data_IF_300685162053
#
_entry.id   IF_300685162053
#
_cell.length_a   1.000
_cell.length_b   1.000
_cell.length_c   1.000
_cell.angle_alpha   90.00
_cell.angle_beta   90.00
_cell.angle_gamma   90.00
#
_symmetry.space_group_name_H-M   'P 1'
#
loop_
_entity.id
_entity.type
_entity.pdbx_description
1 polymer ?
#
# COMPACT_ATOMS: atom_id res chain seq x y z
N UNK A 1 6.76 14.35 -20.71
CA UNK A 1 7.93 13.54 -20.17
C UNK A 1 7.18 12.58 -19.60
N UNK A 2 8.03 11.55 -19.92
CA UNK A 2 7.21 10.06 -18.77
C UNK A 2 7.40 10.31 -17.43
N UNK A 3 6.60 10.20 -16.50
CA UNK A 3 5.07 9.66 -16.17
C UNK A 3 4.06 10.73 -16.27
N UNK A 4 3.89 11.23 -17.79
CA UNK A 4 2.62 12.55 -17.57
C UNK A 4 1.72 10.89 -18.28
N UNK A 5 0.81 10.42 -17.16
CA UNK A 5 -0.57 9.96 -17.93
C UNK A 5 -0.96 11.23 -19.15
N UNK A 6 -1.03 10.35 -20.13
CA UNK A 6 -1.44 11.77 -21.47
C UNK A 6 -2.37 12.10 -21.49
N UNK A 7 -3.50 12.10 -21.24
CA UNK A 7 -4.76 12.15 -20.96
C UNK A 7 -5.33 11.82 -19.30
N UNK A 8 -4.72 12.29 -18.46
CA UNK A 8 -4.86 12.62 -16.98
C UNK A 8 -5.55 11.48 -16.72
N UNK A 9 -4.98 9.88 -17.06
CA UNK A 9 -5.43 8.62 -16.35
C UNK A 9 -4.49 7.52 -16.29
N UNK A 10 -4.20 8.09 -14.06
CA UNK A 10 -3.11 6.74 -13.93
C UNK A 10 -3.28 5.70 -14.51
N UNK A 11 -3.25 4.76 -15.24
CA UNK A 11 -3.65 3.33 -15.88
C UNK A 11 -3.21 2.63 -15.01
N UNK A 12 -4.10 1.82 -13.97
CA UNK A 12 -3.94 0.69 -12.95
C UNK A 12 -3.54 -0.64 -14.21
N UNK A 13 -2.43 -1.74 -13.84
CA UNK A 13 -2.81 -2.32 -14.23
C UNK A 13 -3.42 -2.93 -13.97
N UNK A 14 -4.12 -4.09 -15.60
CA UNK A 14 -5.75 -4.66 -15.55
C UNK A 14 -5.26 -5.49 -16.72
N UNK A 15 -5.36 -7.34 -16.45
CA UNK A 15 -5.06 -8.15 -17.52
C UNK A 15 -6.21 -7.72 -18.19
N UNK A 16 -5.75 -7.78 -19.53
CA UNK A 16 -6.90 -7.76 -20.84
C UNK A 16 -8.12 -6.47 -20.63
N UNK A 17 -7.89 -5.24 -20.05
CA UNK A 17 -8.51 -4.16 -20.15
C UNK A 17 -7.35 -3.61 -21.23
N UNK A 18 -8.40 -2.78 -22.36
CA UNK A 18 -7.93 -1.89 -22.63
C UNK A 18 -7.74 -0.25 -22.17
N UNK A 19 -6.98 0.29 -21.36
CA UNK A 19 -7.08 1.79 -21.15
C UNK A 19 -6.22 2.44 -22.34
N UNK A 20 -6.63 2.95 -23.23
CA UNK A 20 -6.07 3.79 -24.35
C UNK A 20 -5.51 2.82 -24.86
N UNK A 21 -5.03 2.04 -25.30
CA UNK A 21 -4.39 0.90 -25.49
C UNK A 21 -3.49 0.75 -24.70
N UNK A 22 -3.37 0.67 -23.32
CA UNK A 22 -2.08 0.35 -22.60
C UNK A 22 -2.71 -0.13 -21.62
N UNK A 23 -2.12 -2.04 -20.90
CA UNK A 23 -2.44 -2.51 -19.92
C UNK A 23 -1.77 -2.50 -18.78
N UNK A 24 -1.04 -1.11 -18.52
CA UNK A 24 -0.38 -0.67 -17.12
C UNK A 24 0.55 -0.84 -16.87
N UNK A 25 1.07 -2.36 -17.70
CA UNK A 25 2.69 -2.81 -17.49
C UNK A 25 3.88 -1.84 -17.55
N UNK A 26 3.43 -0.57 -18.25
CA UNK A 26 4.34 0.15 -18.43
C UNK A 26 5.14 1.15 -17.77
N UNK A 27 4.02 1.20 -16.84
CA UNK A 27 4.22 2.23 -15.31
C UNK A 27 4.77 1.41 -14.47
N UNK A 28 4.95 0.09 -14.40
CA UNK A 28 5.34 -1.11 -13.37
C UNK A 28 7.24 -0.92 -14.25
N UNK A 29 6.88 -1.04 -15.37
CA UNK A 29 8.43 -1.03 -15.89
C UNK A 29 9.40 0.33 -15.81
N UNK A 30 8.40 1.29 -15.33
CA UNK A 30 9.33 2.68 -15.53
C UNK A 30 9.26 2.62 -13.84
N UNK A 31 8.64 2.64 -12.92
CA UNK A 31 8.77 2.44 -11.63
C UNK A 31 10.18 1.51 -11.40
N UNK A 32 10.63 0.36 -12.04
CA UNK A 32 11.89 -0.73 -12.25
C UNK A 32 12.76 0.08 -12.80
N UNK A 33 12.92 0.95 -13.91
CA UNK A 33 14.00 1.99 -14.37
C UNK A 33 14.16 3.21 -13.42
N UNK A 34 13.32 3.42 -12.96
CA UNK A 34 13.79 4.84 -11.92
C UNK A 34 14.43 4.22 -10.42
N UNK A 35 13.92 3.15 -10.17
CA UNK A 35 14.35 2.65 -9.31
C UNK A 35 16.02 2.01 -9.30
N UNK A 36 16.12 1.21 -10.39
CA UNK A 36 17.13 0.81 -11.16
C UNK A 36 18.35 1.79 -11.36
N UNK A 37 17.87 3.22 -11.88
CA UNK A 37 18.53 4.41 -11.87
C UNK A 37 19.30 5.25 -10.62
N UNK A 38 18.24 5.22 -9.98
CA UNK A 38 18.26 5.47 -8.54
C UNK A 38 19.32 4.95 -7.84
N UNK A 39 19.46 3.66 -7.87
CA UNK A 39 19.91 2.38 -7.11
C UNK A 39 21.64 2.61 -7.66
N UNK A 40 21.36 2.54 -8.55
CA UNK A 40 22.88 3.18 -9.50
C UNK A 40 23.69 4.29 -9.24
N UNK A 41 22.33 5.44 -8.83
CA UNK A 41 23.35 7.04 -8.91
C UNK A 41 23.27 7.06 -7.28
N UNK A 42 22.70 6.93 -6.48
CA UNK A 42 22.79 6.99 -4.81
C UNK A 42 23.48 5.69 -3.98
N UNK A 43 24.22 5.06 -4.68
CA UNK A 43 24.21 3.79 -3.14
C UNK A 43 23.39 3.34 -2.15
N UNK A 44 21.90 2.92 -3.21
CA UNK A 44 20.88 2.49 -2.33
C UNK A 44 20.93 1.28 -2.34
N UNK A 45 20.46 0.64 -1.16
CA UNK A 45 21.31 -1.15 -0.52
C UNK A 45 19.54 -1.67 -1.45
N UNK A 46 20.06 -2.99 -2.27
CA UNK A 46 18.66 -3.08 -3.26
C UNK A 46 17.48 -3.65 -2.43
N UNK A 47 17.78 -4.25 -0.74
CA UNK A 47 17.14 -4.27 0.11
C UNK A 47 16.27 -3.74 0.63
N UNK A 48 16.66 -2.27 0.60
CA UNK A 48 15.94 -1.43 0.97
C UNK A 48 15.01 -0.20 0.32
N UNK A 49 14.67 -0.84 -0.63
CA UNK A 49 13.54 -0.31 -1.58
C UNK A 49 12.22 -0.60 -1.40
N UNK A 50 11.69 0.64 -0.92
CA UNK A 50 9.95 0.53 -0.53
C UNK A 50 9.28 1.32 -1.02
N UNK A 51 8.22 1.08 -1.35
CA UNK A 51 6.89 1.99 -1.70
C UNK A 51 5.66 2.20 -1.72
N UNK A 52 5.31 3.80 -1.56
CA UNK A 52 4.04 4.26 -0.64
C UNK A 52 3.29 5.22 -2.15
N UNK A 53 1.82 4.89 -1.78
CA UNK A 53 0.83 6.11 -2.73
C UNK A 53 -0.25 6.27 -1.81
N UNK A 54 -0.92 7.00 -2.00
CA UNK A 54 -2.41 7.82 -2.12
C UNK A 54 -3.00 7.34 -3.42
N UNK A 55 -4.32 7.03 -2.91
CA UNK A 55 -5.91 7.00 -3.82
C UNK A 55 -5.27 6.01 -5.11
N UNK A 56 -5.14 6.52 -5.90
CA UNK A 56 -4.91 5.76 -7.31
C UNK A 56 -3.66 5.20 -7.16
N UNK A 57 -2.09 6.41 -6.83
CA UNK A 57 -0.99 6.08 -6.55
C UNK A 57 -1.30 4.62 -5.68
N UNK A 58 -2.10 4.56 -4.60
CA UNK A 58 -2.17 3.35 -3.85
C UNK A 58 -2.42 2.37 -4.27
N UNK A 59 -3.12 1.95 -5.80
CA UNK A 59 -3.80 1.24 -6.15
C UNK A 59 -2.54 0.65 -6.92
N UNK A 60 -1.58 1.34 -7.57
CA UNK A 60 -0.55 1.01 -8.38
C UNK A 60 0.54 0.64 -7.65
N UNK A 61 0.48 1.18 -6.20
CA UNK A 61 1.86 0.42 -5.48
C UNK A 61 1.35 -0.88 -4.94
N UNK A 62 0.12 -1.33 -4.53
CA UNK A 62 -0.01 -2.66 -5.18
C UNK A 62 -0.15 -3.58 -5.69
N UNK A 63 -0.33 -3.41 -7.26
CA UNK A 63 0.21 -4.05 -8.19
C UNK A 63 1.98 -3.77 -8.48
N UNK A 64 2.37 -2.79 -8.02
CA UNK A 64 4.03 -2.69 -7.71
C UNK A 64 4.44 -3.69 -7.47
N UNK A 65 4.13 -4.13 -5.87
CA UNK A 65 4.27 -5.10 -4.77
C UNK A 65 4.16 -6.22 -5.07
N UNK A 66 3.14 -6.59 -6.36
CA UNK A 66 2.77 -7.82 -7.12
C UNK A 66 3.41 -8.73 -7.86
N UNK A 67 3.89 -7.08 -9.00
CA UNK A 67 4.25 -7.64 -10.10
C UNK A 67 5.41 -8.62 -10.04
N UNK A 68 6.05 -9.36 -11.14
CA UNK A 68 6.79 -10.50 -11.14
C UNK A 68 8.23 -9.87 -11.03
N UNK A 69 9.30 -9.90 -10.30
CA UNK A 69 10.30 -9.84 -10.19
C UNK A 69 10.43 -8.06 -9.74
N UNK A 70 9.57 -8.04 -8.74
CA UNK A 70 8.79 -6.36 -8.39
C UNK A 70 10.31 -6.05 -7.39
N UNK A 71 10.76 -4.70 -7.96
CA UNK A 71 12.47 -4.60 -6.95
C UNK A 71 12.12 -3.69 -5.70
N UNK A 72 10.62 -4.24 -5.34
CA UNK A 72 10.52 -3.54 -3.85
C UNK A 72 10.85 -4.48 -2.63
N UNK A 73 11.16 -4.23 -1.60
CA UNK A 73 11.07 -4.86 -0.41
C UNK A 73 9.70 -4.57 0.65
N UNK A 74 8.57 -3.48 0.36
CA UNK A 74 7.96 -3.89 0.80
C UNK A 74 7.29 -2.69 0.68
N UNK A 75 6.14 -2.62 0.49
CA UNK A 75 4.64 -1.78 0.22
C UNK A 75 3.48 -0.81 1.25
N UNK A 76 3.44 0.00 1.09
CA UNK A 76 2.43 1.18 1.92
C UNK A 76 1.36 1.98 1.26
N UNK A 77 0.39 0.75 0.64
CA UNK A 77 -1.25 1.86 -0.05
C UNK A 77 -1.57 2.37 1.04
N UNK A 78 -2.06 3.43 0.68
CA UNK A 78 -2.60 4.11 1.12
C UNK A 78 -3.86 4.66 0.64
N UNK A 79 -4.90 5.14 1.62
CA UNK A 79 -6.57 4.88 0.85
C UNK A 79 -6.91 4.42 -0.50
N UNK A 80 -6.79 3.12 -0.52
CA UNK A 80 -6.45 2.18 -1.92
C UNK A 80 -6.83 1.16 -1.61
N UNK A 81 -7.69 0.35 -2.80
CA UNK A 81 -7.77 -1.11 -2.71
C UNK A 81 -7.41 -2.04 -3.55
N UNK A 82 -7.82 -2.83 -4.27
CA UNK A 82 -7.06 -3.48 -5.36
C UNK A 82 -8.21 -4.09 -5.92
N UNK A 83 -8.06 -4.25 -7.47
CA UNK A 83 -9.27 -4.79 -8.18
C UNK A 83 -9.44 -6.09 -7.72
N UNK A 84 -10.62 -6.70 -8.03
CA UNK A 84 -11.09 -8.16 -7.64
C UNK A 84 -10.31 -8.87 -8.62
N UNK A 85 -9.71 -8.30 -9.60
CA UNK A 85 -8.78 -9.29 -10.56
C UNK A 85 -7.45 -9.39 -10.06
N UNK A 86 -7.22 -8.69 -9.06
CA UNK A 86 -5.89 -8.51 -8.32
C UNK A 86 -4.81 -9.55 -8.01
N UNK A 87 -5.79 -10.30 -7.56
CA UNK A 87 -4.49 -12.47 -7.76
C UNK A 87 -4.07 -12.48 -8.61
N UNK A 88 -4.58 -12.58 -9.82
CA UNK A 88 -4.40 -13.28 -10.95
C UNK A 88 -3.69 -12.39 -11.81
N UNK A 89 -2.94 -11.12 -11.44
CA UNK A 89 -1.98 -10.18 -11.89
C UNK A 89 -0.82 -10.91 -10.81
N UNK A 90 -0.97 -11.27 -9.85
CA UNK A 90 0.20 -11.47 -8.36
C UNK A 90 1.17 -12.33 -9.52
N UNK A 91 2.57 -12.36 -8.83
CA UNK A 91 3.67 -13.18 -9.24
C UNK A 91 4.31 -13.77 -7.05
N UNK A 92 4.94 -14.30 -6.99
CA UNK A 92 5.67 -15.09 -5.76
C UNK A 92 6.08 -14.13 -5.46
N UNK A 93 5.71 -12.60 -5.86
CA UNK A 93 6.74 -11.88 -4.61
C UNK A 93 5.81 -11.70 -3.37
N UNK A 94 6.54 -11.56 -2.57
CA UNK A 94 6.15 -11.37 -0.96
C UNK A 94 6.97 -10.46 -0.32
N UNK A 95 6.06 -9.14 -0.56
CA UNK A 95 6.60 -7.46 0.34
C UNK A 95 6.25 -7.50 1.58
N UNK A 96 6.77 -6.89 2.11
CA UNK A 96 6.44 -6.55 3.57
C UNK A 96 5.66 -5.29 3.14
N UNK A 97 4.45 -5.52 4.05
CA UNK A 97 2.85 -4.69 3.47
C UNK A 97 2.45 -3.80 4.82
N UNK A 98 2.13 -2.74 4.50
CA UNK A 98 1.03 -2.04 5.22
C UNK A 98 0.05 -1.15 4.75
N UNK A 99 -0.73 -1.82 4.84
CA UNK A 99 -2.36 -1.08 4.08
C UNK A 99 -3.01 -0.24 5.32
N UNK A 100 -3.20 1.05 4.74
CA UNK A 100 -4.20 2.06 5.79
C UNK A 100 -4.70 2.63 5.39
N UNK A 101 -5.69 2.93 5.17
CA UNK A 101 -6.81 3.31 5.11
C UNK A 101 -8.27 3.61 6.44
N UNK A 102 -9.20 4.65 5.66
CA UNK A 102 -10.25 5.38 6.79
C UNK A 102 -11.75 4.70 6.44
N UNK A 103 -12.30 4.79 8.13
CA UNK A 103 -13.58 4.08 7.80
C UNK A 103 -14.47 4.56 6.88
N UNK A 104 -14.43 6.52 7.17
CA UNK A 104 -15.27 6.93 6.45
C UNK A 104 -14.33 7.66 5.06
N UNK A 105 -14.07 6.99 3.73
CA UNK A 105 -13.22 7.25 2.89
C UNK A 105 -14.80 6.60 2.05
N UNK A 106 -15.30 7.71 1.41
CA UNK A 106 -16.48 8.13 0.83
C UNK A 106 -15.75 7.82 -1.21
N UNK A 107 -14.48 8.17 -1.16
CA UNK A 107 -14.08 7.87 -2.50
C UNK A 107 -13.33 6.57 -3.09
N UNK A 108 -12.49 6.24 -1.76
CA UNK A 108 -12.59 4.46 -1.72
C UNK A 108 -13.13 3.51 -0.72
N UNK A 109 -14.34 3.52 -1.09
CA UNK A 109 -14.87 2.70 0.40
C UNK A 109 -14.23 1.28 0.79
N UNK A 110 -14.20 1.18 2.14
CA UNK A 110 -13.16 0.40 3.20
C UNK A 110 -14.46 -0.77 2.70
N UNK A 111 -15.60 -0.91 2.56
CA UNK A 111 -15.97 -2.30 1.73
C UNK A 111 -15.94 -2.81 0.50
N UNK A 112 -14.81 -1.80 -0.14
CA UNK A 112 -14.60 -2.11 -1.38
C UNK A 112 -15.96 -1.41 -2.77
N UNK A 113 -16.27 -1.92 -3.92
CA UNK A 113 -16.40 -1.50 -5.13
C UNK A 113 -17.10 -2.38 -6.16
N UNK A 114 -17.62 -1.38 -7.04
CA UNK A 114 -17.92 -2.20 -8.36
C UNK A 114 -16.51 -2.25 -9.27
N UNK A 115 -16.08 -3.73 -9.09
CA UNK A 115 -14.87 -3.98 -9.43
C UNK A 115 -13.45 -3.77 -8.76
N UNK A 116 -13.76 -3.46 -7.11
CA UNK A 116 -12.64 -3.58 -6.61
C UNK A 116 -12.96 -4.17 -4.65
N UNK A 117 -11.88 -5.09 -4.52
CA UNK A 117 -12.63 -5.60 -3.22
C UNK A 117 -11.97 -4.65 -2.04
N UNK A 118 -12.95 -5.44 -0.85
CA UNK A 118 -13.05 -4.88 0.73
C UNK A 118 -11.80 -4.24 0.89
N UNK A 119 -10.76 -3.57 1.80
CA UNK A 119 -9.75 -3.26 2.26
C UNK A 119 -9.69 -4.75 3.03
N UNK A 120 -10.52 -5.53 3.88
CA UNK A 120 -10.55 -7.01 4.86
C UNK A 120 -9.85 -7.73 3.98
N UNK A 121 -10.49 -7.56 2.83
CA UNK A 121 -10.09 -9.01 1.82
C UNK A 121 -8.90 -8.45 0.94
N UNK A 122 -8.46 -7.66 0.76
CA UNK A 122 -6.90 -6.73 0.41
C UNK A 122 -5.83 -7.08 1.23
N UNK A 123 -6.27 -7.43 2.75
CA UNK A 123 -5.34 -7.14 3.81
C UNK A 123 -4.78 -9.03 3.96
N UNK A 124 -6.31 -9.47 4.04
CA UNK A 124 -6.31 -11.11 3.46
C UNK A 124 -4.88 -12.01 2.39
N UNK A 125 -5.63 -11.01 1.33
CA UNK A 125 -5.08 -11.61 0.71
C UNK A 125 -3.50 -11.07 0.72
N UNK A 126 -3.22 -10.29 1.26
CA UNK A 126 -1.61 -9.85 1.12
C UNK A 126 -0.99 -11.09 2.24
N UNK A 127 -1.91 -11.43 3.07
CA UNK A 127 -1.65 -12.36 4.24
C UNK A 127 -1.37 -13.65 3.80
N UNK A 128 -2.45 -13.97 2.93
CA UNK A 128 -2.23 -15.35 2.32
C UNK A 128 -0.71 -15.34 1.05
N UNK A 129 -0.54 -14.27 0.37
CA UNK A 129 0.71 -14.14 -0.35
C UNK A 129 1.78 -14.17 0.52
N UNK A 130 2.15 -13.13 1.64
CA UNK A 130 3.10 -13.59 2.84
C UNK A 130 3.28 -14.86 3.75
N UNK A 131 2.23 -15.90 3.77
CA UNK A 131 2.11 -16.79 4.06
C UNK A 131 2.17 -16.63 5.79
N UNK A 132 1.39 -15.85 5.83
CA UNK A 132 1.62 -15.18 7.49
C UNK A 132 0.60 -16.27 8.44
N UNK A 133 0.68 -17.11 8.93
CA UNK A 133 -0.01 -17.75 10.07
C UNK A 133 -0.19 -17.12 11.40
N UNK A 134 -0.57 -17.51 12.31
CA UNK A 134 -1.67 -16.84 13.39
C UNK A 134 -2.05 -15.97 13.53
N UNK A 135 -2.74 -15.66 14.82
CA UNK A 135 -3.65 -14.19 15.10
C UNK A 135 -2.69 -13.01 14.94
N UNK A 136 -3.83 -11.89 14.36
CA UNK A 136 -2.72 -11.08 14.02
C UNK A 136 -2.46 -10.36 16.08
N UNK A 137 -1.29 -9.54 16.21
CA UNK A 137 -1.26 -8.42 17.16
C UNK A 137 -2.18 -7.13 16.93
N UNK A 138 -3.41 -6.91 17.84
CA UNK A 138 -4.35 -6.15 17.41
C UNK A 138 -3.31 -4.77 18.73
N UNK A 139 -3.33 -3.23 18.34
CA UNK A 139 -3.76 -2.32 19.37
C UNK A 139 -4.18 -0.83 18.47
N UNK A 140 -4.61 -0.51 19.36
CA UNK A 140 -5.49 1.32 19.55
C UNK A 140 -3.83 2.18 19.61
N UNK A 141 -4.15 3.64 18.56
CA UNK A 141 -2.94 4.51 18.90
C UNK A 141 -4.18 5.39 19.96
N UNK A 142 -3.60 5.57 21.40
CA UNK A 142 -4.25 6.50 21.80
C UNK A 142 -4.84 7.83 21.20
N UNK A 143 -6.01 8.11 21.47
CA UNK A 143 -6.40 9.26 20.86
C UNK A 143 -6.48 10.44 22.22
N UNK A 144 -5.83 11.53 21.86
CA UNK A 144 -6.34 12.40 22.93
C UNK A 144 -7.35 13.26 22.88
N UNK A 145 -7.79 14.20 23.76
CA UNK A 145 -8.95 14.96 24.29
C UNK A 145 -9.91 14.76 23.48
N UNK A 146 -9.79 14.69 22.10
CA UNK A 146 -11.29 15.07 21.26
C UNK A 146 -11.37 13.81 20.86
N UNK A 147 -10.95 12.52 20.87
CA UNK A 147 -10.72 10.94 20.46
C UNK A 147 -11.28 10.78 19.22
N UNK A 148 -10.85 11.92 18.31
CA UNK A 148 -10.43 11.08 16.70
C UNK A 148 -9.56 12.20 16.16
N UNK A 149 -8.59 11.67 15.40
CA UNK A 149 -8.90 10.09 14.58
C UNK A 149 -8.45 9.20 15.25
N UNK A 150 -8.83 7.78 15.39
CA UNK A 150 -8.07 6.83 16.08
C UNK A 150 -7.50 5.91 14.83
N UNK A 151 -6.47 5.05 14.99
CA UNK A 151 -5.96 4.55 14.65
C UNK A 151 -6.52 2.82 14.85
N UNK A 152 -6.91 1.64 14.24
CA UNK A 152 -6.94 0.62 14.81
C UNK A 152 -6.06 -0.23 14.25
N UNK A 153 -5.00 -1.00 14.78
CA UNK A 153 -4.13 -1.44 13.87
C UNK A 153 -3.98 -3.20 13.83
N UNK A 154 -3.86 -3.70 13.13
CA UNK A 154 -3.86 -5.16 13.30
C UNK A 154 -2.29 -5.72 12.23
N UNK A 155 -1.47 -6.53 13.04
CA UNK A 155 -0.19 -7.09 12.72
C UNK A 155 0.15 -8.70 12.50
N UNK A 156 0.23 -8.74 11.35
CA UNK A 156 0.59 -10.16 11.78
C UNK A 156 1.98 -10.73 11.25
N UNK A 157 2.91 -11.40 12.12
CA UNK A 157 4.24 -11.50 12.00
C UNK A 157 4.83 -13.00 11.31
N UNK A 158 3.75 -13.94 11.63
CA UNK A 158 4.16 -15.35 11.16
C UNK A 158 4.45 -15.42 9.85
N UNK A 159 5.34 -14.29 8.97
CA UNK A 159 4.96 -14.70 7.66
C UNK A 159 6.24 -15.30 7.07
N UNK A 160 6.08 -16.38 6.01
CA UNK A 160 7.06 -16.63 5.28
C UNK A 160 7.62 -15.50 4.18
N UNK A 161 7.26 -14.62 4.05
CA UNK A 161 7.29 -13.51 2.92
C UNK A 161 8.90 -12.89 3.63
N UNK A 162 8.88 -11.78 2.86
CA UNK A 162 9.93 -10.55 2.95
C UNK A 162 9.88 -10.00 4.56
N UNK A 163 8.19 -10.52 4.76
CA UNK A 163 8.24 -9.70 6.57
C UNK A 163 6.72 -9.53 7.03
N UNK A 164 6.32 -8.44 8.00
CA UNK A 164 5.44 -8.74 8.17
C UNK A 164 4.18 -8.27 7.26
N UNK A 165 2.98 -7.93 7.51
CA UNK A 165 1.29 -7.77 7.20
C UNK A 165 1.31 -6.99 8.02
N UNK A 166 0.44 -5.95 7.54
CA UNK A 166 -0.21 -4.37 8.79
C UNK A 166 -1.13 -4.14 8.22
N UNK A 167 -2.28 -4.08 9.12
CA UNK A 167 -4.11 -3.39 8.05
C UNK A 167 -3.78 -1.96 9.62
N UNK A 168 -4.21 -1.04 9.21
CA UNK A 168 -4.25 0.26 9.56
C UNK A 168 -5.27 0.88 9.76
N UNK A 169 -6.72 0.73 10.39
CA UNK A 169 -7.91 1.41 9.94
C UNK A 169 -8.16 2.65 10.82
N UNK A 170 -7.95 3.85 9.92
CA UNK A 170 -8.57 5.22 10.83
C UNK A 170 -9.70 5.48 10.89
N UNK A 171 -10.23 5.21 12.30
CA UNK A 171 -11.61 6.30 12.58
C UNK A 171 -11.66 7.54 12.63
N UNK A 172 -12.75 8.14 12.32
CA UNK A 172 -12.62 9.73 12.11
C UNK A 172 -12.17 10.86 11.08
N UNK A 173 -12.02 10.17 9.96
CA UNK A 173 -11.68 10.63 8.71
C UNK A 173 -11.86 10.16 7.32
N UNK A 174 -11.83 10.90 6.63
CA UNK A 174 -12.05 9.87 4.93
C UNK A 174 -10.96 9.89 3.91
N UNK A 175 -10.98 10.10 2.94
CA UNK A 175 -9.98 9.94 1.72
C UNK A 175 -9.05 11.36 2.20
N UNK A 176 -8.61 10.90 2.84
CA UNK A 176 -6.81 12.00 3.18
C UNK A 176 -5.31 11.04 3.50
N UNK A 177 -4.66 11.73 3.33
CA UNK A 177 -3.12 11.19 3.64
C UNK A 177 -2.67 12.39 4.92
N UNK A 178 -3.37 11.91 6.20
CA UNK A 178 -3.05 12.54 7.36
C UNK A 178 -1.73 13.00 7.31
N UNK A 179 -1.29 14.33 7.77
CA UNK A 179 0.00 14.67 8.59
C UNK A 179 -0.60 15.05 10.09
N UNK A 180 0.61 14.64 11.09
CA UNK A 180 0.55 15.44 12.47
C UNK A 180 -0.17 17.11 12.58
N UNK A 181 -0.10 17.65 11.67
CA UNK A 181 -0.40 19.22 11.92
C UNK A 181 -2.20 19.06 11.93
N UNK A 182 -2.56 18.03 10.55
CA UNK A 182 -3.70 18.08 9.84
C UNK A 182 -4.80 17.56 10.84
N UNK A 183 -4.30 17.23 12.36
CA UNK A 183 -5.09 16.38 13.55
C UNK A 183 -4.98 16.48 14.42
N UNK A 184 -6.35 16.27 15.35
CA UNK A 184 -6.38 16.75 16.99
C UNK A 184 -5.35 15.75 17.88
N UNK A 185 -5.18 14.07 16.78
CA UNK A 185 -4.63 13.66 17.81
C UNK A 185 -2.84 13.01 17.28
N UNK A 186 -2.41 13.84 16.06
CA UNK A 186 -1.03 13.67 15.83
C UNK A 186 -0.94 12.61 14.72
N UNK A 187 -1.85 12.27 14.16
CA UNK A 187 -1.54 11.01 13.52
C UNK A 187 -1.03 11.75 11.90
N UNK A 188 0.34 10.68 12.06
CA UNK A 188 1.22 10.84 10.68
C UNK A 188 1.17 9.80 9.93
N UNK A 189 0.47 9.84 8.82
CA UNK A 189 0.71 8.50 8.15
C UNK A 189 1.97 8.49 7.26
N UNK A 190 2.95 9.10 7.11
CA UNK A 190 4.26 9.25 6.48
C UNK A 190 5.46 8.35 7.98
N UNK A 191 5.64 9.01 9.26
CA UNK A 191 5.92 8.45 9.95
C UNK A 191 5.34 6.93 10.85
N UNK A 192 4.33 6.63 10.07
CA UNK A 192 3.46 5.21 10.66
C UNK A 192 4.70 4.35 9.60
N UNK A 193 4.45 4.87 8.55
CA UNK A 193 5.12 3.92 7.70
C UNK A 193 6.61 4.00 7.22
N UNK A 194 6.83 5.11 7.65
CA UNK A 194 8.59 5.14 7.99
C UNK A 194 9.19 4.43 9.09
N UNK A 195 8.62 4.27 10.35
CA UNK A 195 8.47 3.46 11.74
C UNK A 195 8.52 1.93 11.18
N UNK A 196 7.70 1.70 10.35
CA UNK A 196 7.20 0.19 9.85
C UNK A 196 8.33 -0.25 8.89
N UNK A 197 8.76 0.44 8.10
CA UNK A 197 9.62 -0.36 7.29
C UNK A 197 11.55 0.29 7.62
N UNK A 198 11.73 0.75 9.09
CA UNK A 198 12.96 1.79 9.38
C UNK A 198 12.27 1.58 10.73
N UNK A 199 11.65 0.21 11.06
CA UNK A 199 12.06 0.11 13.00
C UNK A 199 13.64 0.45 13.39
N UNK A 200 13.54 1.51 14.70
CA UNK A 200 14.36 2.06 15.35
C UNK A 200 15.56 0.21 15.83
N UNK A 201 16.46 0.49 15.82
CA UNK A 201 17.16 -0.92 16.15
C UNK A 201 16.86 -0.82 17.73
N UNK A 202 16.81 -2.39 18.29
CA UNK A 202 16.34 -2.24 19.74
C UNK A 202 17.91 -2.06 20.89
#
# INVERSE_FOLDING_TARGET
IYPDASDGFFPIPCPGCENDGRDGFEEIDFAREMIRWTSETYAVHPDSVYATGFSMGGFFINYLGCAPNSPVRGIAPVAAGARDDFDGFCSRSRPTVMIVHALQDFVAPIDGGPNTMSIGELAELWRAHGRCDGTPVEWDYPTGATGLPTVHAQRWDGCAGKGPVRLDVIDGTGHWWLTEPDNANGVDIGESIAEFFFPEAP
#
